data_IF_115763638451
#
_entry.id   IF_115763638451
#
_cell.length_a   1.000
_cell.length_b   1.000
_cell.length_c   1.000
_cell.angle_alpha   90.00
_cell.angle_beta   90.00
_cell.angle_gamma   90.00
#
_symmetry.space_group_name_H-M   'P 1'
#
loop_
_entity.id
_entity.type
_entity.pdbx_description
1 polymer ?
#
# COMPACT_ATOMS: atom_id res chain seq x y z
N UNK A 1 13.34 38.20 -69.06
CA UNK A 1 14.65 37.59 -69.82
C UNK A 1 15.80 37.37 -68.25
N UNK A 2 16.14 36.62 -67.62
CA UNK A 2 16.73 35.98 -66.48
C UNK A 2 17.94 37.14 -66.64
N UNK A 3 17.70 37.35 -64.49
CA UNK A 3 19.50 37.15 -63.90
C UNK A 3 18.77 36.87 -62.46
N UNK A 4 19.94 35.94 -62.41
CA UNK A 4 20.41 35.31 -60.59
C UNK A 4 20.93 36.01 -60.31
N UNK A 5 20.56 36.15 -58.55
CA UNK A 5 21.35 36.13 -57.84
C UNK A 5 21.36 35.10 -56.67
N UNK A 6 21.87 34.21 -56.59
CA UNK A 6 21.59 33.44 -55.34
C UNK A 6 22.57 33.97 -54.02
N UNK A 7 22.10 34.04 -53.27
CA UNK A 7 22.38 33.99 -51.87
C UNK A 7 22.31 32.88 -51.11
N UNK A 8 23.87 32.39 -50.90
CA UNK A 8 24.18 31.15 -50.05
C UNK A 8 24.01 31.47 -48.66
N UNK A 9 23.02 30.87 -48.31
CA UNK A 9 23.06 30.81 -46.75
C UNK A 9 23.80 30.14 -45.90
N UNK A 10 25.14 30.33 -45.76
CA UNK A 10 26.06 29.53 -45.00
C UNK A 10 25.25 29.01 -43.46
N UNK A 11 24.62 28.45 -43.32
CA UNK A 11 24.28 27.78 -42.09
C UNK A 11 25.65 27.29 -41.21
N UNK A 12 26.20 28.10 -40.51
CA UNK A 12 27.51 27.30 -39.60
C UNK A 12 26.94 26.63 -38.64
N UNK A 13 26.82 25.12 -38.89
CA UNK A 13 26.34 24.37 -37.26
C UNK A 13 27.64 24.21 -36.63
N UNK A 14 27.47 25.77 -35.86
CA UNK A 14 28.43 25.37 -34.43
C UNK A 14 27.90 24.67 -33.71
N UNK A 15 28.41 23.00 -33.78
CA UNK A 15 28.29 22.17 -32.91
C UNK A 15 28.73 23.02 -31.59
N UNK A 16 28.10 23.02 -30.70
CA UNK A 16 28.21 23.34 -28.89
C UNK A 16 28.64 22.07 -28.99
N UNK A 17 30.28 21.53 -29.00
CA UNK A 17 31.21 20.99 -27.73
C UNK A 17 30.60 21.33 -26.40
N UNK A 18 29.72 21.34 -26.30
CA UNK A 18 28.97 20.72 -24.39
C UNK A 18 30.08 19.90 -23.81
N UNK A 19 31.49 20.62 -22.88
CA UNK A 19 32.39 19.86 -22.54
C UNK A 19 31.38 18.64 -21.57
N UNK A 20 31.90 17.43 -22.20
CA UNK A 20 31.44 16.20 -21.26
C UNK A 20 32.40 16.39 -20.53
N UNK A 21 31.76 16.74 -19.06
CA UNK A 21 32.24 16.94 -17.73
C UNK A 21 32.56 14.77 -17.31
N UNK A 22 33.50 14.65 -16.95
CA UNK A 22 34.05 13.20 -16.78
C UNK A 22 33.26 13.35 -15.60
N UNK A 23 32.71 11.98 -15.35
CA UNK A 23 32.48 11.62 -14.46
C UNK A 23 33.29 11.16 -13.30
N UNK A 24 33.62 11.78 -11.90
CA UNK A 24 34.26 11.79 -11.22
C UNK A 24 34.29 10.05 -10.65
N UNK A 25 35.39 9.27 -10.84
CA UNK A 25 35.19 7.90 -10.51
C UNK A 25 36.14 8.06 -9.12
N UNK A 26 35.06 7.24 -8.17
CA UNK A 26 35.85 7.03 -7.17
C UNK A 26 36.09 5.29 -7.02
N UNK A 27 36.78 4.48 -6.12
CA UNK A 27 37.30 3.30 -6.26
C UNK A 27 37.17 2.93 -4.48
N UNK A 28 36.21 2.11 -4.46
CA UNK A 28 36.99 1.43 -2.61
C UNK A 28 38.64 1.02 -2.34
N UNK A 29 38.63 1.35 -1.47
CA UNK A 29 40.30 0.88 -0.97
C UNK A 29 40.38 0.56 -0.06
N UNK A 30 39.35 0.08 1.02
CA UNK A 30 39.12 -0.31 2.55
C UNK A 30 39.50 -1.41 2.45
N UNK A 31 39.26 -2.14 3.24
CA UNK A 31 39.74 -3.55 3.77
C UNK A 31 38.73 -4.47 3.18
N UNK A 32 39.08 -5.79 3.01
CA UNK A 32 37.83 -6.54 2.76
C UNK A 32 36.71 -6.95 3.59
N UNK A 33 35.83 -6.73 3.60
CA UNK A 33 34.67 -6.70 4.74
C UNK A 33 34.79 -4.80 5.36
N UNK A 34 35.29 -4.74 5.14
CA UNK A 34 35.42 -3.25 5.60
C UNK A 34 33.73 -2.34 5.56
N UNK A 35 33.65 -1.60 6.27
CA UNK A 35 32.40 -0.51 5.90
C UNK A 35 32.69 -0.04 4.42
N UNK A 36 31.60 -0.22 3.37
CA UNK A 36 31.26 0.27 2.32
C UNK A 36 31.32 2.16 2.08
N UNK A 37 30.18 2.05 3.60
CA UNK A 37 30.08 3.73 3.40
C UNK A 37 30.59 4.16 4.08
N UNK A 38 32.02 3.74 4.98
CA UNK A 38 32.85 4.44 5.67
C UNK A 38 34.00 5.36 4.32
N UNK A 39 33.64 6.89 4.83
CA UNK A 39 34.28 7.82 3.11
C UNK A 39 35.67 7.64 3.39
N UNK A 40 36.19 7.37 4.44
CA UNK A 40 37.71 7.03 4.75
C UNK A 40 38.04 5.53 3.88
N UNK A 41 37.26 4.92 3.17
CA UNK A 41 37.78 3.36 2.39
C UNK A 41 37.68 3.74 1.11
N UNK A 42 37.84 4.90 0.56
CA UNK A 42 37.22 5.75 -0.75
C UNK A 42 38.40 6.27 -1.07
N UNK A 43 39.10 6.49 -2.86
CA UNK A 43 39.88 6.92 -3.18
C UNK A 43 39.04 7.84 -4.62
N UNK A 44 39.05 8.84 -4.98
CA UNK A 44 39.10 9.21 -5.63
C UNK A 44 40.55 8.77 -7.55
N UNK A 45 40.58 8.77 -8.97
CA UNK A 45 41.10 8.73 -9.63
C UNK A 45 42.43 9.29 -9.40
N UNK A 46 42.67 10.21 -8.47
CA UNK A 46 44.16 10.54 -8.33
C UNK A 46 44.82 9.94 -6.81
N UNK A 47 44.13 9.12 -6.17
CA UNK A 47 44.65 8.75 -5.18
C UNK A 47 44.07 9.16 -3.52
N UNK A 48 43.05 10.50 -3.47
CA UNK A 48 42.84 11.15 -2.62
C UNK A 48 41.53 11.03 -2.26
N UNK A 49 41.46 10.87 -0.29
CA UNK A 49 40.49 10.55 0.27
C UNK A 49 39.05 11.96 -0.36
N UNK A 50 38.20 10.95 -0.85
CA UNK A 50 36.85 11.99 -1.57
C UNK A 50 35.83 12.26 -0.17
N UNK A 51 36.46 12.33 1.02
CA UNK A 51 35.66 12.64 1.91
C UNK A 51 34.50 13.93 1.95
N UNK A 52 34.92 15.46 1.49
CA UNK A 52 34.66 16.31 1.42
C UNK A 52 33.49 16.05 0.17
N UNK A 53 33.54 15.13 -0.69
CA UNK A 53 32.88 15.32 -1.89
C UNK A 53 31.63 14.36 -2.02
N UNK A 54 31.86 13.09 -0.94
CA UNK A 54 30.75 12.11 -0.50
C UNK A 54 30.04 12.68 0.35
N UNK A 55 30.67 13.13 1.46
CA UNK A 55 29.78 13.92 2.61
C UNK A 55 29.33 15.21 2.74
N UNK A 56 29.55 16.18 2.05
CA UNK A 56 29.65 17.35 1.63
C UNK A 56 29.81 18.14 2.78
N UNK A 57 30.70 17.59 3.91
CA UNK A 57 30.28 18.15 5.32
C UNK A 57 29.54 18.16 6.22
N UNK A 58 28.31 17.34 5.83
CA UNK A 58 26.84 16.87 6.48
C UNK A 58 26.97 15.60 7.37
N UNK A 59 28.22 14.52 6.88
CA UNK A 59 28.22 13.44 7.43
C UNK A 59 26.68 12.44 7.24
N UNK A 60 26.63 12.88 5.76
CA UNK A 60 25.44 12.25 4.87
C UNK A 60 25.93 11.62 3.68
N UNK A 61 25.36 10.90 2.73
CA UNK A 61 25.75 10.44 1.81
C UNK A 61 25.43 11.58 0.92
N UNK A 62 25.80 12.62 0.21
CA UNK A 62 25.40 13.80 -0.85
C UNK A 62 25.82 13.30 -2.71
N UNK A 63 26.15 12.48 -2.73
CA UNK A 63 26.24 11.33 -4.26
C UNK A 63 25.45 9.97 -4.20
N UNK A 64 25.11 10.14 -5.88
CA UNK A 64 24.57 9.37 -6.13
C UNK A 64 25.47 7.72 -6.35
N UNK A 65 25.02 6.83 -5.70
CA UNK A 65 25.34 5.34 -5.10
C UNK A 65 24.86 4.57 -6.00
N UNK A 66 25.35 3.72 -7.31
CA UNK A 66 25.27 2.67 -7.43
C UNK A 66 25.91 1.39 -7.24
N UNK A 67 25.07 0.78 -7.22
CA UNK A 67 25.83 -1.07 -6.58
C UNK A 67 25.26 -1.49 -8.69
N UNK A 68 25.99 -2.13 -9.18
CA UNK A 68 25.70 -3.23 -10.53
C UNK A 68 26.39 -4.24 -9.89
N UNK A 69 25.17 -5.59 -9.52
CA UNK A 69 25.72 -6.72 -9.73
C UNK A 69 26.26 -7.18 -8.23
N UNK A 70 26.52 -6.28 -7.44
CA UNK A 70 27.45 -6.27 -6.44
C UNK A 70 26.78 -6.92 -4.91
N UNK A 71 27.56 -7.58 -4.22
CA UNK A 71 27.36 -8.19 -3.12
C UNK A 71 27.76 -7.09 -1.94
N UNK A 72 27.02 -5.86 -1.19
CA UNK A 72 27.74 -5.36 -0.55
C UNK A 72 27.14 -5.19 1.13
N UNK A 73 28.15 -5.03 2.60
CA UNK A 73 27.66 -4.93 3.69
C UNK A 73 27.73 -3.58 4.08
N UNK A 74 27.03 -3.20 4.52
CA UNK A 74 27.48 -2.03 5.48
C UNK A 74 27.65 -2.54 7.21
N UNK A 75 28.30 -1.89 7.67
CA UNK A 75 28.32 -1.98 9.14
C UNK A 75 27.30 -1.15 10.25
N UNK A 76 26.92 0.00 9.99
CA UNK A 76 26.43 1.03 10.70
C UNK A 76 25.30 1.33 9.69
N UNK A 77 24.70 2.49 10.35
CA UNK A 77 23.90 3.13 9.27
C UNK A 77 24.05 3.88 8.34
N UNK A 78 23.40 3.90 6.90
CA UNK A 78 23.75 4.87 5.77
C UNK A 78 22.69 6.06 5.75
N UNK A 79 22.80 7.01 6.29
CA UNK A 79 21.80 8.09 6.04
C UNK A 79 22.52 9.01 4.58
N UNK A 80 21.60 9.24 4.03
CA UNK A 80 21.69 9.86 2.55
C UNK A 80 20.80 11.35 2.48
N UNK A 81 21.81 12.45 2.50
CA UNK A 81 21.00 13.72 2.03
C UNK A 81 20.57 13.71 1.18
N UNK A 82 20.80 14.80 0.19
CA UNK A 82 20.56 14.46 -1.09
C UNK A 82 20.97 13.80 -2.24
N UNK A 83 21.83 12.74 -1.35
CA UNK A 83 22.52 11.64 -2.45
C UNK A 83 21.28 10.72 -2.56
N UNK A 84 21.66 9.97 -3.67
CA UNK A 84 20.58 9.14 -4.05
C UNK A 84 21.35 7.13 -4.07
N UNK A 85 20.81 6.24 -3.36
CA UNK A 85 20.98 4.72 -3.59
C UNK A 85 20.21 4.13 -4.55
N UNK A 86 21.05 3.72 -5.70
CA UNK A 86 20.66 2.75 -6.62
C UNK A 86 21.18 1.12 -6.91
N UNK A 87 20.28 0.10 -6.42
CA UNK A 87 20.74 -1.16 -6.61
C UNK A 87 20.33 -2.02 -7.78
N UNK A 88 20.90 -1.81 -8.88
CA UNK A 88 20.71 -2.43 -10.02
C UNK A 88 20.66 -4.28 -10.22
N UNK A 89 19.92 -4.77 -11.25
CA UNK A 89 19.64 -6.22 -11.38
C UNK A 89 20.65 -7.58 -11.11
N UNK A 90 20.22 -7.77 -9.28
CA UNK A 90 21.46 -8.67 -9.09
C UNK A 90 22.53 -8.08 -7.56
N UNK A 91 22.39 -7.06 -7.58
CA UNK A 91 22.81 -6.18 -6.36
C UNK A 91 22.37 -6.79 -5.15
N UNK A 92 22.85 -7.07 -4.25
CA UNK A 92 22.55 -6.91 -2.98
C UNK A 92 23.52 -6.02 -1.61
N UNK A 93 22.27 -5.53 -0.86
CA UNK A 93 23.09 -4.69 0.15
C UNK A 93 22.51 -5.20 1.30
N UNK A 94 23.27 -5.72 2.14
CA UNK A 94 23.04 -5.76 3.61
C UNK A 94 23.62 -4.45 4.74
N UNK A 95 22.62 -4.06 5.59
CA UNK A 95 23.11 -3.36 6.68
C UNK A 95 22.50 -3.99 7.74
N UNK A 96 23.67 -4.11 8.51
CA UNK A 96 23.89 -5.10 9.44
C UNK A 96 24.04 -4.18 11.09
N UNK A 97 23.25 -3.21 11.09
CA UNK A 97 23.26 -2.44 12.53
C UNK A 97 22.67 -0.83 11.62
N UNK A 98 21.90 -0.64 12.54
CA UNK A 98 21.01 0.53 12.12
C UNK A 98 20.44 0.69 10.73
N UNK A 99 19.91 2.06 10.26
CA UNK A 99 18.90 1.78 9.25
C UNK A 99 19.71 2.21 7.57
N UNK A 100 18.80 2.62 7.05
CA UNK A 100 18.88 3.26 5.95
C UNK A 100 17.94 4.25 5.56
N UNK A 101 18.01 5.73 5.69
CA UNK A 101 18.05 7.26 6.15
C UNK A 101 17.89 7.94 4.56
N UNK A 102 17.08 8.65 4.42
CA UNK A 102 17.00 9.51 3.20
C UNK A 102 16.13 10.92 3.53
N UNK A 103 17.03 11.91 3.21
CA UNK A 103 16.66 13.27 4.02
C UNK A 103 15.67 13.53 3.04
N UNK A 104 16.28 14.02 1.57
CA UNK A 104 15.46 14.16 -0.13
C UNK A 104 16.22 13.57 -0.88
N UNK A 105 16.85 12.80 -0.94
CA UNK A 105 17.17 11.64 -1.43
C UNK A 105 16.58 11.01 -2.30
N UNK A 106 17.15 9.60 -3.29
CA UNK A 106 16.53 8.73 -3.82
C UNK A 106 16.61 7.35 -3.65
N UNK A 107 16.16 6.30 -3.57
CA UNK A 107 15.81 4.69 -2.93
C UNK A 107 15.81 4.41 -4.82
N UNK A 108 16.36 3.40 -5.36
CA UNK A 108 15.58 2.77 -6.82
C UNK A 108 16.27 1.19 -6.82
N UNK A 109 15.55 0.26 -6.23
CA UNK A 109 15.70 -0.93 -6.47
C UNK A 109 15.12 -1.53 -7.84
N UNK A 110 15.83 -2.78 -7.94
CA UNK A 110 15.69 -2.67 -9.79
C UNK A 110 16.36 -4.48 -10.01
N UNK A 111 15.47 -5.70 -9.69
CA UNK A 111 15.98 -6.93 -9.77
C UNK A 111 16.69 -7.17 -8.44
N UNK A 112 16.92 -6.42 -7.30
CA UNK A 112 17.74 -6.26 -6.63
C UNK A 112 17.49 -6.64 -4.89
N UNK A 113 17.92 -6.62 -3.68
CA UNK A 113 17.79 -6.72 -2.82
C UNK A 113 18.39 -5.71 -1.91
N UNK A 114 17.13 -5.30 -0.56
CA UNK A 114 18.61 -4.36 0.20
C UNK A 114 17.74 -5.25 1.55
N UNK A 115 18.62 -5.34 2.28
CA UNK A 115 18.09 -6.02 3.75
C UNK A 115 19.00 -5.12 4.61
N UNK A 116 18.09 -4.82 5.47
CA UNK A 116 18.08 -4.04 7.08
C UNK A 116 17.88 -4.93 7.97
N UNK A 117 18.66 -5.29 8.28
CA UNK A 117 19.03 -6.89 9.29
C UNK A 117 19.80 -6.79 10.17
N UNK A 118 19.55 -6.36 11.55
CA UNK A 118 20.26 -7.41 12.46
C UNK A 118 19.88 -6.46 13.83
N UNK A 119 19.31 -5.70 14.14
CA UNK A 119 19.23 -4.44 15.60
C UNK A 119 17.64 -4.31 15.72
N UNK A 120 17.06 -4.69 16.65
CA UNK A 120 15.58 -3.94 16.71
C UNK A 120 15.37 -2.31 16.57
N UNK A 121 15.83 -1.98 15.70
CA UNK A 121 16.07 -0.46 15.19
C UNK A 121 16.42 -0.50 13.41
N UNK A 122 16.49 -1.49 13.08
CA UNK A 122 16.90 -1.03 11.80
C UNK A 122 15.88 -1.00 10.41
N UNK A 123 15.52 -0.13 10.60
CA UNK A 123 14.19 0.71 9.65
C UNK A 123 14.61 1.04 8.32
N UNK A 124 14.28 1.73 7.62
CA UNK A 124 14.06 2.25 6.41
C UNK A 124 13.46 3.65 6.54
N UNK A 125 14.02 4.57 6.17
CA UNK A 125 13.00 6.10 6.93
C UNK A 125 12.86 6.54 5.32
N UNK A 126 12.16 7.14 4.51
CA UNK A 126 12.06 7.75 3.11
C UNK A 126 11.58 9.25 3.82
N UNK A 127 12.05 10.02 4.14
CA UNK A 127 11.77 11.91 4.34
C UNK A 127 10.75 12.15 3.49
N UNK A 128 9.98 13.20 3.95
CA UNK A 128 9.22 13.67 2.89
C UNK A 128 9.97 14.49 1.60
N UNK A 129 9.98 14.25 0.48
CA UNK A 129 10.67 14.79 -0.54
C UNK A 129 11.79 13.97 -1.02
N UNK A 130 11.89 12.84 -0.78
CA UNK A 130 12.33 11.43 -1.19
C UNK A 130 11.54 10.92 -2.29
N UNK A 131 12.23 10.09 -3.02
CA UNK A 131 11.79 9.50 -4.17
C UNK A 131 12.03 7.90 -3.60
N UNK A 132 10.76 7.01 -3.81
CA UNK A 132 11.95 5.74 -3.89
C UNK A 132 11.14 4.60 -5.29
N UNK A 133 11.53 4.00 -5.87
CA UNK A 133 10.93 2.88 -7.09
C UNK A 133 11.49 1.43 -6.51
N UNK A 134 10.57 0.89 -6.32
CA UNK A 134 11.46 -0.85 -6.37
C UNK A 134 10.55 -1.74 -7.69
N UNK A 135 11.22 -2.05 -8.20
CA UNK A 135 10.61 -3.01 -9.69
C UNK A 135 11.32 -4.32 -9.24
N UNK A 136 10.79 -5.91 -8.96
CA UNK A 136 11.21 -6.62 -9.02
C UNK A 136 12.00 -7.13 -7.84
N UNK A 137 12.10 -5.99 -6.78
CA UNK A 137 12.94 -6.47 -5.78
C UNK A 137 12.54 -6.60 -4.61
N UNK A 138 13.38 -7.21 -3.58
CA UNK A 138 12.99 -7.30 -1.90
C UNK A 138 13.57 -6.25 -1.12
N UNK A 139 13.25 -5.47 -0.68
CA UNK A 139 13.17 -4.93 0.52
C UNK A 139 12.73 -5.61 1.88
N UNK A 140 13.68 -6.04 2.45
CA UNK A 140 13.03 -6.17 4.04
C UNK A 140 13.92 -5.28 4.80
N UNK A 141 13.68 -4.70 6.03
CA UNK A 141 13.40 -4.24 7.52
C UNK A 141 13.44 -4.77 8.69
N UNK A 142 14.39 -4.89 9.38
CA UNK A 142 13.87 -5.53 10.87
C UNK A 142 12.43 -4.80 11.72
N UNK A 143 12.53 -3.42 11.31
CA UNK A 143 11.93 -2.48 12.03
C UNK A 143 11.14 -1.88 11.23
N UNK A 144 10.58 -0.85 11.43
CA UNK A 144 9.97 0.05 10.34
C UNK A 144 10.41 0.26 9.18
N UNK A 145 9.25 0.93 8.24
CA UNK A 145 9.55 0.93 6.78
C UNK A 145 9.03 2.24 6.65
N UNK A 146 8.93 3.25 6.95
CA UNK A 146 8.25 4.57 6.32
C UNK A 146 8.78 4.96 4.98
N UNK A 147 7.63 5.48 4.29
CA UNK A 147 7.59 6.24 2.48
C UNK A 147 7.18 7.66 3.33
N UNK A 148 7.62 8.37 3.25
CA UNK A 148 7.36 9.90 3.14
C UNK A 148 7.23 10.67 1.80
N UNK A 149 7.94 10.18 0.73
CA UNK A 149 8.37 10.52 -0.35
C UNK A 149 7.83 10.03 -1.69
N UNK A 150 7.91 10.29 -2.57
CA UNK A 150 7.27 9.65 -3.62
C UNK A 150 7.39 8.08 -3.90
N UNK A 151 6.42 7.47 -4.16
CA UNK A 151 6.14 5.93 -4.24
C UNK A 151 6.16 5.39 -5.92
N UNK A 152 6.29 4.63 -6.26
CA UNK A 152 6.14 3.48 -7.07
C UNK A 152 7.04 1.81 -6.88
N UNK A 153 6.09 1.16 -6.70
CA UNK A 153 6.23 -0.39 -6.01
C UNK A 153 5.60 -1.19 -7.58
N UNK A 154 6.65 -2.00 -7.98
CA UNK A 154 6.20 -3.10 -9.13
C UNK A 154 6.61 -4.18 -8.70
N UNK A 155 5.62 -5.09 -8.93
CA UNK A 155 6.56 -6.70 -9.10
C UNK A 155 7.26 -7.26 -7.85
N UNK A 156 7.39 -6.47 -6.76
CA UNK A 156 8.07 -6.24 -5.47
C UNK A 156 7.53 -6.66 -4.13
N UNK A 157 8.45 -7.52 -3.61
CA UNK A 157 8.24 -7.61 -2.13
C UNK A 157 8.70 -6.76 -0.99
N UNK A 158 8.02 -6.75 -0.15
CA UNK A 158 8.49 -5.52 1.19
C UNK A 158 7.96 -6.59 2.27
N UNK A 159 8.68 -6.43 3.05
CA UNK A 159 8.84 -6.97 4.56
C UNK A 159 9.30 -5.84 5.81
N UNK A 160 8.12 -5.95 6.44
CA UNK A 160 8.71 -5.63 8.06
C UNK A 160 8.54 -6.54 9.05
N UNK A 161 9.56 -6.59 9.65
CA UNK A 161 9.60 -8.01 10.55
C UNK A 161 9.44 -7.70 12.18
N UNK A 162 9.50 -6.68 12.41
CA UNK A 162 9.19 -5.53 14.20
C UNK A 162 7.68 -4.88 14.18
N UNK A 163 7.72 -3.95 13.12
CA UNK A 163 7.43 -2.83 13.49
C UNK A 163 6.45 -2.59 11.77
N UNK A 164 6.27 -1.50 12.02
CA UNK A 164 4.72 -1.04 10.50
C UNK A 164 5.75 -1.07 9.07
N UNK A 165 4.62 -0.99 8.35
CA UNK A 165 4.70 -0.08 7.17
C UNK A 165 4.00 0.73 7.00
N UNK A 166 4.58 1.74 6.93
CA UNK A 166 4.03 3.51 6.85
C UNK A 166 4.01 4.28 5.61
N UNK A 167 3.05 4.30 4.93
CA UNK A 167 2.58 5.51 3.56
C UNK A 167 2.51 6.68 4.65
N UNK A 168 3.25 7.50 5.06
CA UNK A 168 3.20 8.87 5.74
C UNK A 168 2.74 9.86 4.93
N UNK A 169 2.13 10.98 5.56
CA UNK A 169 1.49 12.13 5.35
C UNK A 169 2.27 12.80 4.21
N UNK A 170 1.66 13.36 3.18
CA UNK A 170 2.31 13.72 2.04
C UNK A 170 3.24 12.89 1.12
N UNK A 171 3.24 11.53 0.98
CA UNK A 171 3.56 10.58 0.42
C UNK A 171 2.60 10.67 -0.65
N UNK A 172 3.10 10.33 -2.20
CA UNK A 172 2.37 10.06 -3.20
C UNK A 172 2.61 8.68 -3.72
N UNK A 173 1.93 8.03 -3.90
CA UNK A 173 1.45 6.16 -4.27
C UNK A 173 1.20 6.32 -5.43
N UNK A 174 2.31 6.72 -6.70
CA UNK A 174 2.21 6.87 -7.45
C UNK A 174 1.79 5.52 -8.48
N UNK A 175 2.25 3.85 -8.13
CA UNK A 175 2.22 2.76 -8.48
C UNK A 175 2.47 2.02 -7.62
N UNK A 176 1.63 0.54 -6.89
CA UNK A 176 1.28 0.04 -6.18
C UNK A 176 0.93 -1.62 -6.94
N UNK A 177 1.68 -2.18 -7.73
CA UNK A 177 1.04 -3.27 -8.39
C UNK A 177 1.93 -4.70 -8.45
N UNK A 178 1.25 -5.56 -9.00
CA UNK A 178 1.72 -6.58 -8.48
C UNK A 178 2.80 -7.29 -7.59
N UNK A 179 2.41 -6.54 -6.49
CA UNK A 179 3.71 -6.34 -5.09
C UNK A 179 3.08 -7.55 -3.85
N UNK A 180 3.88 -7.56 -2.63
CA UNK A 180 3.72 -8.12 -1.66
C UNK A 180 3.94 -7.53 -0.51
N UNK A 181 3.12 -6.46 0.30
CA UNK A 181 3.61 -5.87 1.33
C UNK A 181 3.36 -6.93 2.56
N UNK A 182 4.31 -7.05 3.59
CA UNK A 182 4.35 -7.82 4.68
C UNK A 182 4.65 -7.64 6.24
N UNK A 183 3.93 -7.33 7.09
CA UNK A 183 4.50 -7.56 8.35
C UNK A 183 4.12 -8.62 9.20
N UNK A 184 5.48 -9.15 9.52
CA UNK A 184 5.86 -10.45 10.32
C UNK A 184 5.02 -11.01 11.80
N UNK A 185 5.19 -9.54 12.64
CA UNK A 185 4.19 -10.17 13.98
C UNK A 185 2.85 -9.47 13.46
N UNK A 186 1.66 -10.60 14.19
CA UNK A 186 0.16 -10.14 14.18
C UNK A 186 -0.54 -8.68 14.53
N UNK A 187 0.56 -7.86 15.42
CA UNK A 187 0.51 -6.57 16.37
C UNK A 187 0.98 -5.41 15.19
N UNK A 188 1.73 -5.77 14.08
CA UNK A 188 2.03 -4.56 13.24
C UNK A 188 0.55 -4.48 12.31
N UNK A 189 0.91 -2.80 11.89
CA UNK A 189 -0.02 -2.45 11.10
C UNK A 189 0.69 -2.38 9.45
N UNK A 190 -0.40 -2.10 8.40
CA UNK A 190 0.17 -1.37 7.84
C UNK A 190 -0.74 -0.41 7.07
N UNK A 191 0.09 1.10 7.53
CA UNK A 191 -0.97 2.41 7.38
C UNK A 191 -0.76 3.19 6.49
N UNK A 192 -2.17 3.81 5.85
CA UNK A 192 -1.97 5.03 4.65
C UNK A 192 -2.43 6.54 5.39
N UNK A 193 -1.32 7.08 5.71
CA UNK A 193 -1.84 8.48 5.49
C UNK A 193 -1.92 9.23 3.95
N UNK A 194 -1.73 8.55 3.58
CA UNK A 194 -1.69 9.35 1.80
C UNK A 194 -3.09 8.35 1.23
N UNK A 195 -3.70 8.76 0.23
CA UNK A 195 -4.54 8.02 -0.60
C UNK A 195 -3.67 7.63 -1.76
N UNK A 196 -4.19 5.71 -1.79
CA UNK A 196 -3.51 4.99 -3.30
C UNK A 196 -4.29 4.61 -3.84
N UNK A 197 -3.70 3.45 -5.09
CA UNK A 197 -4.56 2.44 -5.67
C UNK A 197 -3.80 1.34 -6.13
N UNK A 198 -4.02 0.36 -5.39
CA UNK A 198 -3.19 -1.02 -5.67
C UNK A 198 -3.65 -1.87 -6.32
N UNK A 199 -2.99 -2.75 -7.42
CA UNK A 199 -3.25 -3.67 -7.98
C UNK A 199 -2.70 -4.59 -8.35
N UNK A 200 -3.57 -5.68 -8.36
CA UNK A 200 -2.73 -7.15 -8.30
C UNK A 200 -1.85 -7.46 -7.35
N UNK A 201 -1.94 -7.17 -5.99
CA UNK A 201 -1.30 -6.87 -5.13
C UNK A 201 -1.76 -8.03 -3.80
N UNK A 202 -0.84 -8.07 -2.98
CA UNK A 202 -0.99 -9.20 -1.58
C UNK A 202 -0.48 -8.15 -0.57
N UNK A 203 -1.39 -8.08 0.49
CA UNK A 203 -0.93 -7.34 1.80
C UNK A 203 -1.52 -8.68 2.88
N UNK A 204 -0.58 -9.08 3.61
CA UNK A 204 -0.35 -9.83 4.63
C UNK A 204 -0.25 -9.16 6.02
N UNK A 205 -1.11 -8.54 7.24
CA UNK A 205 -0.55 -7.69 8.14
C UNK A 205 -1.55 -8.26 9.70
N UNK A 206 -1.20 -7.66 10.69
CA UNK A 206 -2.17 -7.96 12.05
C UNK A 206 -2.92 -6.61 11.26
N UNK A 207 -3.27 -5.55 11.25
CA UNK A 207 -4.35 -4.47 10.94
C UNK A 207 -3.90 -3.35 9.86
N UNK A 208 -4.86 -2.95 8.97
CA UNK A 208 -4.78 -2.37 7.82
C UNK A 208 -5.24 -0.99 9.08
N UNK A 209 -4.65 0.14 8.89
CA UNK A 209 -4.80 1.61 9.18
C UNK A 209 -5.30 2.52 7.92
N UNK A 210 -6.22 3.14 8.32
CA UNK A 210 -6.65 4.21 6.62
C UNK A 210 -6.85 5.25 7.70
N UNK A 211 -6.13 6.74 7.34
CA UNK A 211 -6.59 7.50 8.01
C UNK A 211 -7.34 8.19 7.33
N UNK A 212 -7.77 9.34 8.15
CA UNK A 212 -8.90 10.03 8.10
C UNK A 212 -8.54 11.18 6.71
N UNK A 213 -9.35 11.00 5.75
CA UNK A 213 -9.42 11.57 4.35
C UNK A 213 -8.15 10.89 3.48
N UNK A 214 -8.31 9.77 3.84
CA UNK A 214 -7.58 8.33 2.89
C UNK A 214 -8.71 8.19 1.91
N UNK A 215 -8.43 7.70 0.79
CA UNK A 215 -9.11 6.58 0.08
C UNK A 215 -7.96 5.69 -0.49
N UNK A 216 -8.77 4.58 -0.36
CA UNK A 216 -7.65 3.50 -0.69
C UNK A 216 -8.20 2.85 -1.51
N UNK A 217 -7.97 2.30 -2.59
CA UNK A 217 -8.54 1.26 -3.51
C UNK A 217 -8.03 0.23 -4.39
N UNK A 218 -8.24 -0.74 -3.77
CA UNK A 218 -7.77 -2.26 -4.47
C UNK A 218 -8.21 -3.01 -5.17
N UNK A 219 -7.88 -3.30 -6.00
CA UNK A 219 -8.36 -3.67 -7.93
C UNK A 219 -7.57 -5.08 -8.10
N UNK A 220 -8.45 -5.92 -8.26
CA UNK A 220 -7.62 -7.32 -7.89
C UNK A 220 -6.93 -7.98 -6.87
N UNK A 221 -6.88 -7.74 -5.89
CA UNK A 221 -5.92 -7.53 -4.67
C UNK A 221 -6.42 -8.97 -3.94
N UNK A 222 -5.41 -9.20 -3.01
CA UNK A 222 -5.46 -10.10 -1.62
C UNK A 222 -5.16 -9.07 -0.61
N UNK A 223 -5.92 -8.78 0.62
CA UNK A 223 -5.96 -8.30 1.51
C UNK A 223 -6.10 -9.18 3.03
N UNK A 224 -5.34 -9.43 3.17
CA UNK A 224 -5.38 -10.45 4.61
C UNK A 224 -4.67 -9.85 5.39
N UNK A 225 -5.56 -9.19 6.90
CA UNK A 225 -5.65 -8.71 8.15
C UNK A 225 -5.83 -10.48 9.09
N UNK A 226 -4.51 -10.05 9.93
CA UNK A 226 -5.52 -11.13 11.30
C UNK A 226 -5.33 -10.28 12.11
N UNK A 227 -6.29 -9.33 11.66
CA UNK A 227 -6.71 -8.34 13.08
C UNK A 227 -7.63 -7.32 12.16
N UNK A 228 -7.81 -5.89 12.81
CA UNK A 228 -8.87 -4.88 11.75
C UNK A 228 -8.44 -4.16 10.79
N UNK A 229 -9.59 -3.59 10.53
CA UNK A 229 -9.59 -2.04 9.68
C UNK A 229 -10.22 -1.22 10.21
N UNK A 230 -9.47 -0.22 10.45
CA UNK A 230 -9.62 1.33 11.66
C UNK A 230 -8.56 2.15 11.24
N UNK A 231 -8.69 3.11 11.71
CA UNK A 231 -7.41 3.94 12.14
C UNK A 231 -6.99 4.21 13.52
N UNK A 232 -5.92 3.07 13.55
CA UNK A 232 -4.33 2.71 14.39
C UNK A 232 -4.02 3.89 15.58
N UNK A 233 -4.49 4.89 15.29
CA UNK A 233 -4.08 6.47 16.14
C UNK A 233 -4.63 7.02 15.96
N UNK A 234 -5.92 7.38 15.98
CA UNK A 234 -7.01 7.67 15.87
C UNK A 234 -8.41 7.10 16.56
N UNK A 235 -9.14 7.63 17.37
CA UNK A 235 -10.78 6.75 17.57
C UNK A 235 -11.61 7.33 16.68
N UNK A 236 -11.33 8.15 15.38
CA UNK A 236 -12.34 8.43 14.36
C UNK A 236 -11.62 8.88 13.41
N UNK A 237 -12.03 8.13 11.92
CA UNK A 237 -11.41 8.31 10.46
C UNK A 237 -13.26 8.13 9.94
N UNK A 238 -12.30 9.11 8.81
CA UNK A 238 -13.41 8.82 7.66
C UNK A 238 -12.90 8.27 5.94
N UNK A 239 -11.71 7.36 6.43
CA UNK A 239 -10.99 6.81 5.14
C UNK A 239 -11.92 5.73 4.86
N UNK A 240 -11.54 5.47 3.12
CA UNK A 240 -12.33 4.50 2.87
C UNK A 240 -11.48 3.74 2.23
N UNK A 241 -11.99 2.73 1.74
CA UNK A 241 -11.71 1.44 1.17
C UNK A 241 -12.55 0.76 0.35
N UNK A 242 -11.92 1.14 -0.85
CA UNK A 242 -12.72 0.30 -2.16
C UNK A 242 -12.28 -1.31 -2.51
N UNK A 243 -12.92 -2.04 -2.48
CA UNK A 243 -13.00 -3.35 -3.36
C UNK A 243 -13.36 -3.66 -5.09
N UNK A 244 -12.32 -3.88 -5.65
CA UNK A 244 -13.02 -3.79 -7.13
C UNK A 244 -12.37 -4.83 -7.89
N UNK A 245 -13.11 -5.44 -8.70
CA UNK A 245 -12.72 -6.43 -9.65
C UNK A 245 -13.03 -7.84 -8.84
N UNK A 246 -11.60 -8.99 -8.89
CA UNK A 246 -12.19 -10.18 -7.77
C UNK A 246 -10.70 -10.06 -6.12
N UNK A 247 -10.85 -8.25 -6.04
CA UNK A 247 -10.53 -8.19 -4.94
C UNK A 247 -11.02 -9.22 -3.51
N UNK A 248 -10.15 -9.79 -2.74
CA UNK A 248 -10.95 -10.39 -1.41
C UNK A 248 -10.24 -9.90 -0.55
N UNK A 249 -10.63 -9.35 0.44
CA UNK A 249 -10.71 -9.21 1.90
C UNK A 249 -11.12 -9.78 2.97
N UNK A 250 -10.11 -9.95 3.88
CA UNK A 250 -10.27 -11.04 5.44
C UNK A 250 -9.61 -9.94 6.13
N UNK A 251 -10.49 -9.73 7.14
CA UNK A 251 -9.75 -9.26 8.43
C UNK A 251 -10.91 -9.35 9.48
N UNK A 252 -10.39 -9.06 10.70
CA UNK A 252 -11.14 -9.41 12.14
C UNK A 252 -12.51 -8.69 12.11
N UNK A 253 -12.40 -7.41 11.92
CA UNK A 253 -13.60 -6.38 12.64
C UNK A 253 -13.29 -4.71 11.18
N UNK A 254 -14.05 -4.25 10.81
CA UNK A 254 -14.40 -2.44 10.29
C UNK A 254 -14.93 -2.35 11.76
N UNK A 255 -13.48 -0.82 11.75
CA UNK A 255 -13.97 -0.33 12.84
C UNK A 255 -13.45 1.30 12.85
N UNK A 256 -13.54 2.57 13.86
CA UNK A 256 -13.28 3.69 13.92
C UNK A 256 -13.59 4.56 12.18
N UNK A 257 -14.89 4.26 12.01
CA UNK A 257 -15.43 5.57 10.74
C UNK A 257 -15.24 4.92 9.34
N UNK A 258 -14.37 3.70 8.63
CA UNK A 258 -14.21 3.35 8.23
C UNK A 258 -15.30 2.90 7.30
N UNK A 259 -15.20 3.55 5.66
CA UNK A 259 -16.05 2.88 4.59
C UNK A 259 -15.34 1.95 3.75
N UNK A 260 -16.14 1.12 3.70
CA UNK A 260 -15.65 -0.13 3.12
C UNK A 260 -16.85 -0.36 1.74
N UNK A 261 -16.45 -0.25 0.66
CA UNK A 261 -17.19 0.15 -0.59
C UNK A 261 -16.72 -1.35 -1.35
N UNK A 262 -17.94 -1.82 -1.81
CA UNK A 262 -17.66 -3.17 -2.50
C UNK A 262 -18.10 -3.24 -4.20
N UNK A 263 -17.61 -3.25 -4.44
CA UNK A 263 -17.64 -3.32 -6.12
C UNK A 263 -17.35 -4.39 -6.98
N UNK A 264 -17.96 -4.43 -8.64
CA UNK A 264 -17.56 -5.89 -8.91
C UNK A 264 -18.22 -7.09 -8.49
N UNK A 265 -16.54 -8.02 -8.56
CA UNK A 265 -16.85 -9.46 -7.83
C UNK A 265 -16.37 -9.37 -6.48
N UNK A 266 -15.80 -8.22 -5.83
CA UNK A 266 -15.28 -8.38 -4.85
C UNK A 266 -15.95 -8.99 -3.73
N UNK A 267 -14.90 -9.66 -2.79
CA UNK A 267 -15.27 -10.12 -1.72
C UNK A 267 -14.75 -9.89 -0.28
N UNK A 268 -15.57 -10.09 0.95
CA UNK A 268 -14.86 -9.35 2.12
C UNK A 268 -15.60 -10.20 3.46
N UNK A 269 -14.53 -10.66 4.00
CA UNK A 269 -14.67 -11.59 5.50
C UNK A 269 -14.36 -11.20 6.53
N UNK A 270 -15.29 -10.93 7.39
CA UNK A 270 -14.66 -10.62 8.46
C UNK A 270 -14.89 -12.09 9.87
N UNK A 271 -13.80 -12.28 10.57
CA UNK A 271 -13.72 -13.34 11.18
C UNK A 271 -13.73 -13.10 12.90
N UNK A 272 -14.46 -12.02 13.05
CA UNK A 272 -13.88 -12.46 14.84
C UNK A 272 -13.88 -13.55 15.65
N UNK A 273 -12.73 -13.38 15.88
CA UNK A 273 -12.02 -14.57 16.86
C UNK A 273 -11.90 -13.75 18.12
N UNK A 274 -12.74 -12.96 18.77
CA UNK A 274 -12.57 -12.53 20.03
C UNK A 274 -14.17 -12.54 20.68
N UNK A 275 -14.22 -12.82 21.55
CA UNK A 275 -15.52 -13.44 21.92
C UNK A 275 -16.68 -12.24 22.46
N UNK A 276 -16.37 -11.08 22.21
CA UNK A 276 -16.49 -9.83 22.42
C UNK A 276 -17.68 -8.65 21.83
N UNK A 277 -17.07 -9.20 20.07
CA UNK A 277 -17.32 -8.50 18.94
C UNK A 277 -18.45 -7.80 18.29
N UNK A 278 -18.85 -6.90 17.58
CA UNK A 278 -19.44 -6.46 16.96
C UNK A 278 -18.44 -6.60 15.44
N UNK A 279 -18.68 -7.08 14.30
CA UNK A 279 -18.02 -7.50 12.97
C UNK A 279 -17.97 -5.99 12.26
N UNK A 280 -18.53 -4.97 12.97
CA UNK A 280 -18.83 -3.99 11.75
C UNK A 280 -19.26 -2.58 13.43
N UNK A 281 -18.31 -2.15 14.50
CA UNK A 281 -17.87 -1.35 15.20
C UNK A 281 -18.26 0.29 14.68
N UNK A 282 -19.36 0.90 14.89
CA UNK A 282 -19.52 2.13 14.75
C UNK A 282 -18.92 2.91 16.16
N UNK A 283 -17.83 4.16 15.68
CA UNK A 283 -17.39 5.08 17.10
C UNK A 283 -18.68 5.67 17.76
N UNK A 284 -20.03 6.16 17.25
CA UNK A 284 -20.72 6.66 17.92
C UNK A 284 -21.02 8.22 17.78
N UNK A 285 -20.17 8.58 16.94
CA UNK A 285 -19.68 9.69 17.16
C UNK A 285 -20.16 10.47 15.17
N UNK A 286 -21.25 10.96 15.14
CA UNK A 286 -20.82 11.35 14.00
C UNK A 286 -20.05 13.06 13.41
N UNK A 287 -19.50 12.87 12.10
CA UNK A 287 -20.31 12.13 11.17
C UNK A 287 -19.29 10.71 10.65
N UNK A 288 -18.37 10.41 11.68
CA UNK A 288 -17.30 9.52 11.37
C UNK A 288 -18.47 8.02 11.95
N UNK A 289 -19.37 7.72 10.64
CA UNK A 289 -19.97 6.28 10.76
C UNK A 289 -19.09 4.94 9.84
N UNK A 290 -18.79 3.95 10.80
CA UNK A 290 -18.41 2.81 10.31
C UNK A 290 -19.49 2.41 9.34
N UNK A 291 -19.36 1.91 7.78
CA UNK A 291 -20.09 1.28 6.67
C UNK A 291 -19.60 0.88 5.82
N UNK A 292 -20.55 -0.45 5.22
CA UNK A 292 -20.25 -1.15 4.58
C UNK A 292 -20.96 -0.81 2.98
N UNK A 293 -21.15 -0.67 2.05
CA UNK A 293 -21.60 0.08 1.11
C UNK A 293 -21.22 -1.00 -0.25
N UNK A 294 -22.31 -2.13 -0.43
CA UNK A 294 -22.70 -2.32 -1.93
C UNK A 294 -22.91 -1.53 -3.48
N UNK A 295 -22.10 -1.78 -3.90
CA UNK A 295 -22.29 -1.02 -5.48
C UNK A 295 -22.40 -2.20 -6.58
N UNK A 296 -22.10 -3.06 -6.13
CA UNK A 296 -22.45 -4.30 -7.12
C UNK A 296 -23.26 -5.23 -6.63
N UNK A 297 -23.70 -6.14 -7.39
CA UNK A 297 -24.66 -7.39 -7.03
C UNK A 297 -23.67 -8.69 -7.49
N UNK A 298 -22.62 -8.29 -7.42
CA UNK A 298 -21.58 -9.58 -7.44
C UNK A 298 -20.61 -10.10 -6.22
N UNK A 299 -20.45 -8.83 -5.88
CA UNK A 299 -19.88 -8.36 -4.57
C UNK A 299 -20.56 -9.26 -3.81
N UNK A 300 -20.01 -10.03 -2.68
CA UNK A 300 -20.26 -10.43 -1.31
C UNK A 300 -19.67 -10.20 -0.12
N UNK A 301 -20.30 -9.97 0.85
CA UNK A 301 -19.65 -9.65 2.56
C UNK A 301 -19.69 -11.13 3.39
N UNK A 302 -19.11 -11.64 3.78
CA UNK A 302 -19.03 -12.67 4.89
C UNK A 302 -18.87 -12.37 6.36
N UNK A 303 -19.67 -12.66 7.16
CA UNK A 303 -19.81 -12.82 8.40
C UNK A 303 -19.20 -14.49 9.25
N UNK A 304 -17.71 -14.93 9.23
CA UNK A 304 -17.36 -15.59 10.30
C UNK A 304 -17.47 -16.10 11.30
N UNK A 305 -18.49 -17.01 12.32
CA UNK A 305 -18.42 -17.03 13.54
C UNK A 305 -19.12 -16.82 13.80
N UNK A 306 -19.00 -17.13 15.44
CA UNK A 306 -20.14 -16.53 16.24
C UNK A 306 -19.84 -15.06 16.63
N UNK A 307 -21.04 -14.62 16.54
CA UNK A 307 -21.47 -13.24 17.29
C UNK A 307 -21.27 -13.52 18.42
N UNK A 308 -20.38 -12.65 19.54
CA UNK A 308 -20.24 -13.16 21.67
C UNK A 308 -20.96 -12.49 21.96
N UNK A 309 -22.34 -11.36 21.49
CA UNK A 309 -23.61 -11.42 21.70
C UNK A 309 -24.07 -12.05 22.42
N UNK A 310 -24.15 -12.07 23.84
CA UNK A 310 -25.10 -13.16 24.87
C UNK A 310 -26.43 -13.42 24.70
N UNK A 311 -27.11 -12.44 23.93
CA UNK A 311 -28.50 -12.66 23.51
C UNK A 311 -29.38 -11.84 22.42
N UNK A 312 -28.65 -11.19 21.72
CA UNK A 312 -29.25 -10.23 20.42
C UNK A 312 -28.27 -10.91 18.96
N UNK A 313 -29.05 -12.15 18.41
CA UNK A 313 -29.52 -12.02 17.13
C UNK A 313 -29.95 -10.69 16.00
N UNK A 314 -30.47 -9.71 17.05
CA UNK A 314 -31.22 -8.93 16.80
C UNK A 314 -30.73 -8.00 15.77
N UNK A 315 -29.12 -7.84 15.71
CA UNK A 315 -28.77 -6.77 15.10
C UNK A 315 -27.22 -7.29 14.40
N UNK A 316 -27.53 -7.62 13.05
CA UNK A 316 -26.06 -8.56 12.55
C UNK A 316 -26.00 -7.04 11.40
N UNK A 317 -26.77 -6.14 11.00
CA UNK A 317 -26.03 -5.24 10.04
C UNK A 317 -26.36 -3.94 10.37
N UNK A 318 -25.62 -3.31 11.51
CA UNK A 318 -25.69 -2.07 12.01
C UNK A 318 -24.62 -1.61 11.07
N UNK A 319 -24.63 -0.09 10.15
CA UNK A 319 -23.56 0.15 9.31
C UNK A 319 -23.87 -0.53 7.96
N UNK A 320 -24.51 -1.61 7.20
CA UNK A 320 -24.88 -1.80 6.16
C UNK A 320 -25.85 -0.28 5.51
N UNK A 321 -25.35 -0.42 4.01
CA UNK A 321 -25.98 0.49 3.05
C UNK A 321 -25.61 0.58 1.81
N UNK A 322 -26.74 0.82 0.64
CA UNK A 322 -26.45 0.81 -0.71
C UNK A 322 -27.55 1.31 -1.66
N UNK A 323 -27.18 1.98 -2.60
CA UNK A 323 -28.31 2.32 -3.66
C UNK A 323 -29.34 0.72 -4.13
N UNK A 324 -28.29 -0.52 -4.28
CA UNK A 324 -29.29 -1.93 -4.52
C UNK A 324 -30.07 -2.70 -3.36
N UNK A 325 -29.98 -2.19 -2.04
CA UNK A 325 -30.89 -2.72 -1.22
C UNK A 325 -32.28 -1.94 -0.81
N UNK A 326 -32.77 -1.61 -2.08
CA UNK A 326 -34.09 -0.64 -2.30
C UNK A 326 -35.21 -1.40 -1.07
N UNK A 327 -35.22 -2.66 -0.74
CA UNK A 327 -35.90 -3.45 -0.13
C UNK A 327 -35.99 -3.34 1.86
N UNK A 328 -34.44 -2.79 2.21
CA UNK A 328 -34.04 -2.44 3.48
C UNK A 328 -34.13 -0.99 3.63
N UNK A 329 -35.16 -0.82 4.10
CA UNK A 329 -35.05 0.82 4.21
C UNK A 329 -34.74 1.27 5.32
N UNK A 330 -34.37 -0.36 6.59
CA UNK A 330 -33.59 0.06 7.80
C UNK A 330 -32.64 -1.18 7.61
N UNK A 331 -31.47 -1.56 7.29
CA UNK A 331 -30.96 -2.98 7.73
C UNK A 331 -30.38 -3.22 8.58
N UNK A 332 -29.96 -2.58 9.79
CA UNK A 332 -30.12 -2.53 10.95
C UNK A 332 -31.67 -3.24 11.80
N UNK A 333 -32.64 -3.22 11.10
CA UNK A 333 -33.54 -4.02 11.83
C UNK A 333 -33.89 -5.04 11.24
N UNK A 334 -33.16 -5.23 9.78
CA UNK A 334 -33.13 -6.93 9.60
C UNK A 334 -32.18 -8.07 10.37
N UNK A 335 -32.87 -8.91 10.71
CA UNK A 335 -32.85 -10.14 11.36
C UNK A 335 -33.53 -11.67 10.52
N UNK A 336 -32.53 -12.17 10.27
CA UNK A 336 -32.69 -13.62 9.39
C UNK A 336 -33.43 -14.30 10.76
N UNK A 337 -34.89 -14.40 10.38
CA UNK A 337 -35.65 -15.06 11.52
C UNK A 337 -34.99 -16.59 11.57
N UNK A 338 -34.24 -17.44 10.85
CA UNK A 338 -33.88 -18.79 11.22
C UNK A 338 -31.79 -18.97 11.18
N UNK A 339 -31.48 -17.41 11.56
CA UNK A 339 -30.02 -17.56 11.58
C UNK A 339 -29.90 -17.57 13.41
N UNK A 340 -28.79 -18.69 13.66
CA UNK A 340 -28.86 -19.02 14.96
C UNK A 340 -27.65 -18.53 16.11
N UNK A 341 -27.26 -17.19 15.03
CA UNK A 341 -26.01 -15.86 15.91
C UNK A 341 -24.71 -16.69 15.77
N UNK A 342 -24.58 -17.97 15.19
CA UNK A 342 -23.21 -18.34 15.02
C UNK A 342 -22.81 -19.02 13.99
N UNK A 343 -23.62 -19.06 13.10
CA UNK A 343 -23.26 -20.07 11.86
C UNK A 343 -22.56 -18.73 10.81
N UNK A 344 -22.35 -19.31 9.54
CA UNK A 344 -21.53 -17.96 8.97
C UNK A 344 -22.70 -17.41 8.11
N UNK A 345 -22.69 -16.09 8.01
CA UNK A 345 -23.59 -15.68 7.56
C UNK A 345 -23.10 -14.38 5.95
N UNK A 346 -23.55 -15.06 4.82
CA UNK A 346 -22.83 -14.44 3.39
C UNK A 346 -23.90 -13.27 2.89
N UNK A 347 -23.73 -12.31 3.04
CA UNK A 347 -24.86 -11.33 2.16
C UNK A 347 -23.98 -11.02 1.16
N UNK A 348 -25.19 -10.96 -0.03
CA UNK A 348 -25.26 -10.01 -1.63
C UNK A 348 -26.34 -9.74 -1.81
N UNK A 349 -26.25 -8.28 -2.73
CA UNK A 349 -27.09 -7.96 -3.34
C UNK A 349 -28.07 -8.64 -4.32
N UNK A 350 -29.05 -8.34 -4.21
CA UNK A 350 -29.69 -9.41 -5.09
C UNK A 350 -31.07 -8.34 -6.03
N UNK A 351 -31.10 -8.43 -7.63
CA UNK A 351 -31.25 -7.73 -7.87
C UNK A 351 -33.22 -7.70 -7.33
N UNK A 352 -33.64 -6.66 -7.71
CA UNK A 352 -35.29 -6.13 -7.92
C UNK A 352 -36.38 -7.37 -8.36
N UNK A 353 -36.68 -8.00 -7.99
CA UNK A 353 -37.31 -8.25 -8.56
C UNK A 353 -38.58 -7.94 -9.86
N UNK A 354 -38.12 -8.02 -11.09
CA UNK A 354 -37.99 -7.03 -12.21
C UNK A 354 -39.90 -6.83 -12.02
N UNK A 355 -40.34 -6.21 -12.57
CA UNK A 355 -42.19 -5.78 -12.58
C UNK A 355 -42.44 -6.37 -13.15
N UNK A 356 -41.80 -7.12 -14.23
CA UNK A 356 -42.31 -7.89 -15.41
C UNK A 356 -42.57 -9.49 -14.91
N UNK A 357 -41.77 -10.30 -13.44
CA UNK A 357 -41.71 -11.51 -13.21
C UNK A 357 -43.15 -11.04 -12.16
N UNK A 358 -43.29 -10.05 -11.54
CA UNK A 358 -44.07 -9.69 -10.86
C UNK A 358 -46.16 -9.70 -11.76
N UNK A 359 -45.83 -8.91 -12.59
CA UNK A 359 -46.51 -8.50 -13.35
C UNK A 359 -47.53 -10.38 -14.15
N UNK A 360 -46.46 -10.78 -14.20
CA UNK A 360 -46.41 -12.17 -14.80
C UNK A 360 -47.12 -13.62 -13.95
N UNK A 361 -46.95 -13.12 -12.64
CA UNK A 361 -47.31 -13.77 -11.59
C UNK A 361 -48.83 -13.51 -11.46
N UNK A 362 -48.88 -12.00 -11.24
CA UNK A 362 -50.29 -11.42 -11.22
C UNK A 362 -51.46 -11.83 -12.23
N UNK A 363 -51.00 -11.80 -13.56
CA UNK A 363 -51.08 -12.17 -15.03
C UNK A 363 -51.84 -13.80 -14.93
N UNK A 364 -50.76 -14.56 -14.45
CA UNK A 364 -50.73 -15.74 -14.73
C UNK A 364 -52.25 -16.05 -13.54
N UNK A 365 -52.24 -15.50 -12.06
CA UNK A 365 -53.08 -15.86 -11.12
C UNK A 365 -54.48 -15.49 -11.57
N UNK A 366 -54.34 -14.49 -11.67
CA UNK A 366 -56.27 -13.77 -12.36
C UNK A 366 -56.28 -14.18 -13.84
N UNK A 367 -55.58 -15.67 -14.66
CA UNK A 367 -56.25 -16.28 -15.23
C UNK A 367 -56.57 -17.92 -14.76
N UNK A 368 -55.61 -17.99 -13.90
CA UNK A 368 -56.18 -19.04 -13.47
C UNK A 368 -57.72 -19.41 -12.58
N UNK A 369 -57.83 -18.08 -11.68
CA UNK A 369 -58.90 -17.33 -10.99
C UNK A 369 -60.26 -16.99 -12.24
N UNK A 370 -59.90 -16.78 -13.17
CA UNK A 370 -61.36 -17.14 -14.18
C UNK A 370 -61.63 -18.40 -15.09
N UNK A 371 -60.59 -19.55 -14.18
CA UNK A 371 -60.64 -20.88 -14.70
C UNK A 371 -61.72 -21.86 -14.20
N UNK A 372 -61.95 -21.48 -12.55
CA UNK A 372 -63.04 -21.88 -11.95
C UNK A 372 -63.76 -20.96 -11.82
#
# INVERSE_FOLDING_TARGET
MKRHLLRILTVACAALLLPSFATAQFTFVGPSGGDFFDVLNWQDGGGFNPASIIDGGTSKVEIDLILDGDLVYATSEIPFGVGSLSLLSGSNLNVNSGGVSFDTGSLSLDGSQLNILNDSSSQLDMNPGSSFSLVDSFLVASDDIFFGGNASISGSRIVSVADDIEFQTGSVVSLLHDSSLTTADLNQIISFQSSATITDSTFSTGRLSIRTNTDLVAIDSVLNMNGDIDDAFNSFSNGTLTLQGNTALRADQLDEGITLYLEDESQASFIDDNAEGEWITDPGVAPFETKVVFKSRFAALSFVGPQGLSDDATQVFNGLSGTEFSYATHPHLFTPSNWNGQSTVTIMAVPEPSVAILASFAIASSLCLRRR
#
